data_IF_417903555332
#
_entry.id   IF_417903555332
#
_cell.length_a   1.000
_cell.length_b   1.000
_cell.length_c   1.000
_cell.angle_alpha   90.00
_cell.angle_beta   90.00
_cell.angle_gamma   90.00
#
_symmetry.space_group_name_H-M   'P 1'
#
loop_
_entity.id
_entity.type
_entity.pdbx_description
1 polymer ?
#
# COMPACT_ATOMS: atom_id res chain seq x y z
N UNK A 1 -0.58 -19.24 -9.54
CA UNK A 1 -1.22 -20.75 -9.72
C UNK A 1 -2.83 -20.07 -9.97
N UNK A 2 -2.91 -19.78 -8.64
CA UNK A 2 -5.00 -19.65 -8.81
C UNK A 2 -5.32 -18.81 -10.50
N UNK A 3 -4.50 -18.36 -10.67
CA UNK A 3 -5.04 -17.27 -11.82
C UNK A 3 -5.07 -17.97 -13.34
N UNK A 4 -4.29 -19.02 -13.34
CA UNK A 4 -3.71 -19.57 -14.24
C UNK A 4 -5.12 -21.12 -14.43
N UNK A 5 -5.52 -21.31 -12.84
CA UNK A 5 -6.48 -22.48 -12.76
C UNK A 5 -7.86 -21.93 -13.22
N UNK A 6 -8.18 -20.52 -13.46
CA UNK A 6 -9.36 -19.81 -13.24
C UNK A 6 -9.35 -19.47 -14.89
N UNK A 7 -8.06 -19.31 -15.69
CA UNK A 7 -8.18 -19.36 -17.08
C UNK A 7 -8.47 -20.81 -17.59
N UNK A 8 -8.09 -21.77 -17.69
CA UNK A 8 -7.92 -22.82 -17.64
C UNK A 8 -9.56 -23.93 -17.02
N UNK A 9 -10.45 -23.45 -16.22
CA UNK A 9 -11.35 -23.61 -16.24
C UNK A 9 -12.52 -24.38 -17.20
N UNK A 10 -12.67 -23.89 -18.26
CA UNK A 10 -13.64 -24.09 -19.16
C UNK A 10 -13.18 -25.45 -19.94
N UNK A 11 -11.82 -25.60 -19.73
CA UNK A 11 -11.04 -26.88 -20.31
C UNK A 11 -11.05 -27.88 -19.72
N UNK A 12 -10.50 -27.53 -18.04
CA UNK A 12 -10.67 -28.77 -17.01
C UNK A 12 -12.45 -29.42 -17.22
N UNK A 13 -13.19 -28.44 -17.41
CA UNK A 13 -14.80 -28.31 -17.31
C UNK A 13 -14.97 -29.87 -18.35
N UNK A 14 -14.16 -29.27 -19.62
CA UNK A 14 -14.95 -30.02 -20.74
C UNK A 14 -13.99 -31.34 -21.00
N UNK A 15 -12.85 -31.16 -20.16
CA UNK A 15 -12.02 -32.85 -19.76
C UNK A 15 -12.63 -33.42 -19.22
N UNK A 16 -13.34 -33.07 -17.76
CA UNK A 16 -13.95 -33.68 -17.21
C UNK A 16 -14.96 -34.50 -17.94
N UNK A 17 -15.98 -33.38 -18.41
CA UNK A 17 -17.06 -34.32 -19.28
C UNK A 17 -16.71 -35.13 -20.56
N UNK A 18 -15.28 -34.92 -20.71
CA UNK A 18 -15.04 -36.11 -21.78
C UNK A 18 -14.78 -37.03 -21.12
N UNK A 19 -14.27 -37.07 -20.16
CA UNK A 19 -13.74 -38.32 -19.72
C UNK A 19 -14.35 -39.07 -18.99
N UNK A 20 -15.33 -38.73 -18.43
CA UNK A 20 -16.81 -39.04 -18.24
C UNK A 20 -17.41 -40.00 -19.08
N UNK A 21 -17.93 -39.54 -20.15
CA UNK A 21 -18.57 -39.86 -21.20
C UNK A 21 -17.99 -41.22 -21.71
N UNK A 22 -16.25 -41.30 -22.21
CA UNK A 22 -15.74 -41.81 -22.73
C UNK A 22 -15.66 -43.50 -21.64
N UNK A 23 -15.62 -42.75 -20.46
CA UNK A 23 -15.56 -43.87 -19.45
C UNK A 23 -17.16 -44.74 -19.05
N UNK A 24 -18.13 -43.71 -19.21
CA UNK A 24 -19.48 -44.33 -19.81
C UNK A 24 -20.04 -45.60 -20.95
N UNK A 25 -19.11 -45.09 -21.97
CA UNK A 25 -19.16 -45.69 -23.23
C UNK A 25 -18.42 -47.00 -23.08
N UNK A 26 -17.28 -46.88 -22.67
CA UNK A 26 -16.21 -48.13 -22.35
C UNK A 26 -17.08 -49.43 -21.59
N UNK A 27 -18.01 -48.86 -20.37
CA UNK A 27 -18.48 -49.54 -19.71
C UNK A 27 -19.81 -49.80 -19.65
N UNK A 28 -20.89 -49.49 -20.87
CA UNK A 28 -21.68 -49.90 -20.63
C UNK A 28 -22.58 -51.22 -21.39
N UNK A 29 -23.17 -52.04 -20.62
CA UNK A 29 -23.53 -53.60 -21.27
C UNK A 29 -24.25 -53.36 -22.79
N UNK A 30 -23.53 -54.20 -23.52
CA UNK A 30 -24.00 -54.32 -25.06
C UNK A 30 -25.65 -55.12 -24.80
N UNK A 31 -25.82 -55.54 -24.07
CA UNK A 31 -27.03 -56.67 -23.64
C UNK A 31 -28.41 -55.51 -23.40
N UNK A 32 -27.85 -54.54 -21.84
CA UNK A 32 -28.86 -53.90 -21.28
C UNK A 32 -28.55 -52.25 -21.00
N UNK A 33 -27.98 -52.17 -22.28
CA UNK A 33 -27.24 -50.60 -21.82
C UNK A 33 -26.85 -50.10 -20.59
N UNK A 34 -27.18 -50.74 -19.31
CA UNK A 34 -26.66 -50.14 -18.25
C UNK A 34 -25.24 -50.28 -18.25
N UNK A 35 -24.80 -49.62 -17.26
CA UNK A 35 -23.22 -49.36 -16.74
C UNK A 35 -22.82 -51.28 -16.14
N UNK A 36 -21.89 -51.42 -16.20
CA UNK A 36 -21.67 -52.89 -15.81
C UNK A 36 -21.01 -52.81 -14.28
N UNK A 37 -21.40 -53.65 -13.69
CA UNK A 37 -21.56 -53.81 -11.96
C UNK A 37 -19.95 -53.75 -11.83
N UNK A 38 -19.41 -54.29 -12.13
CA UNK A 38 -17.37 -53.66 -11.20
C UNK A 38 -17.28 -52.30 -12.22
N UNK A 39 -17.63 -51.86 -12.95
CA UNK A 39 -16.94 -50.59 -13.47
C UNK A 39 -17.05 -49.62 -12.01
N UNK A 40 -15.97 -48.98 -11.96
CA UNK A 40 -15.75 -48.06 -11.30
C UNK A 40 -15.00 -46.48 -11.62
N UNK A 41 -15.37 -45.61 -11.18
CA UNK A 41 -15.30 -44.07 -11.91
C UNK A 41 -14.43 -43.82 -11.76
N UNK A 42 -13.58 -43.25 -12.59
CA UNK A 42 -12.51 -42.32 -12.84
C UNK A 42 -12.30 -41.51 -11.88
N UNK A 43 -11.24 -41.02 -10.99
CA UNK A 43 -11.22 -40.03 -9.95
C UNK A 43 -12.07 -39.03 -10.09
N UNK A 44 -10.95 -38.22 -11.18
CA UNK A 44 -11.34 -36.96 -11.86
C UNK A 44 -13.09 -36.67 -12.29
N UNK A 45 -13.28 -37.60 -11.91
CA UNK A 45 -15.22 -38.13 -12.27
C UNK A 45 -16.38 -37.74 -11.05
N UNK A 46 -15.29 -38.28 -10.06
CA UNK A 46 -16.04 -37.96 -8.83
C UNK A 46 -16.36 -36.05 -8.59
N UNK A 47 -17.92 -36.57 -7.99
CA UNK A 47 -18.04 -34.99 -7.55
C UNK A 47 -17.14 -34.78 -6.38
N UNK A 48 -16.58 -35.30 -5.40
CA UNK A 48 -15.62 -34.86 -4.21
C UNK A 48 -14.47 -34.23 -5.19
N UNK A 49 -14.02 -34.88 -5.82
CA UNK A 49 -12.60 -34.42 -7.09
C UNK A 49 -12.98 -33.00 -8.06
N UNK A 50 -14.17 -32.61 -7.93
CA UNK A 50 -13.96 -31.35 -8.53
C UNK A 50 -14.79 -30.25 -7.64
N UNK A 51 -14.18 -28.77 -8.01
CA UNK A 51 -14.37 -27.55 -7.66
C UNK A 51 -15.78 -27.25 -8.11
N UNK A 52 -16.74 -27.33 -6.96
CA UNK A 52 -17.74 -26.31 -7.43
C UNK A 52 -18.29 -25.51 -7.68
N UNK A 53 -19.24 -24.60 -8.29
CA UNK A 53 -19.25 -23.38 -8.92
C UNK A 53 -18.82 -22.03 -7.92
N UNK A 54 -19.36 -22.60 -6.59
CA UNK A 54 -18.88 -21.81 -5.28
C UNK A 54 -17.39 -22.10 -5.29
N UNK A 55 -16.62 -22.92 -5.44
CA UNK A 55 -15.10 -22.99 -4.85
C UNK A 55 -14.61 -21.71 -6.19
N UNK A 56 -15.15 -21.79 -7.37
CA UNK A 56 -14.85 -20.94 -8.42
C UNK A 56 -14.74 -19.88 -8.28
N UNK A 57 -15.78 -19.28 -7.53
CA UNK A 57 -16.20 -18.16 -7.06
C UNK A 57 -14.95 -17.35 -6.15
N UNK A 58 -15.03 -18.52 -5.39
CA UNK A 58 -14.21 -18.15 -4.37
C UNK A 58 -12.39 -18.02 -4.59
N UNK A 59 -12.04 -18.75 -5.33
CA UNK A 59 -10.83 -18.90 -6.27
C UNK A 59 -10.52 -17.41 -7.10
N UNK A 60 -11.98 -16.75 -7.51
CA UNK A 60 -12.11 -15.52 -8.59
C UNK A 60 -11.78 -14.63 -7.43
N UNK A 61 -12.29 -14.48 -6.22
CA UNK A 61 -12.14 -13.68 -5.28
C UNK A 61 -10.91 -13.60 -4.77
N UNK A 62 -10.09 -15.15 -4.24
CA UNK A 62 -8.97 -15.04 -3.94
C UNK A 62 -7.96 -14.39 -4.87
N UNK A 63 -8.21 -14.81 -5.91
CA UNK A 63 -7.29 -14.59 -6.93
C UNK A 63 -7.15 -12.75 -7.11
N UNK A 64 -8.45 -12.01 -6.90
CA UNK A 64 -8.32 -10.50 -6.69
C UNK A 64 -8.04 -9.73 -5.93
N UNK A 65 -8.06 -10.44 -4.38
CA UNK A 65 -7.95 -9.52 -3.44
C UNK A 65 -6.31 -10.01 -3.20
N UNK A 66 -5.33 -10.84 -3.93
CA UNK A 66 -3.97 -11.52 -4.21
C UNK A 66 -3.33 -10.46 -5.00
N UNK A 67 -4.42 -9.97 -6.03
CA UNK A 67 -3.84 -8.57 -6.83
C UNK A 67 -3.23 -7.36 -5.93
N UNK A 68 -4.62 -7.14 -5.09
CA UNK A 68 -4.09 -6.36 -4.29
C UNK A 68 -2.97 -5.73 -3.30
N UNK A 69 -2.77 -7.20 -2.50
CA UNK A 69 -1.01 -7.47 -2.45
C UNK A 69 0.12 -7.07 -3.47
N UNK A 70 -0.56 -7.67 -4.37
CA UNK A 70 0.84 -7.64 -5.76
C UNK A 70 1.06 -6.35 -6.10
N UNK A 71 0.22 -5.76 -6.20
CA UNK A 71 -0.09 -4.29 -6.59
C UNK A 71 0.68 -3.03 -5.15
N UNK A 72 0.24 -3.55 -4.30
CA UNK A 72 0.67 -2.56 -2.75
C UNK A 72 2.41 -3.20 -2.84
N UNK A 73 3.00 -4.38 -3.13
CA UNK A 73 4.08 -5.08 -2.48
C UNK A 73 4.93 -4.56 -3.53
N UNK A 74 4.91 -5.15 -4.86
CA UNK A 74 5.54 -4.20 -6.41
C UNK A 74 5.77 -2.57 -6.30
N UNK A 75 4.70 -1.75 -5.52
CA UNK A 75 4.99 -0.45 -5.08
C UNK A 75 5.93 -0.27 -3.99
N UNK A 76 6.27 -0.81 -3.09
CA UNK A 76 6.57 -0.97 -1.97
C UNK A 76 8.47 -1.61 -2.09
N UNK A 77 8.40 -2.72 -2.97
CA UNK A 77 9.87 -3.69 -3.31
C UNK A 77 10.44 -2.34 -4.21
N UNK A 78 11.66 -2.53 -3.72
CA UNK A 78 12.58 -1.62 -3.69
C UNK A 78 13.14 -0.87 -2.55
N UNK A 79 14.39 -0.33 -2.95
CA UNK A 79 15.03 0.10 -2.17
C UNK A 79 15.59 1.61 -2.04
N UNK A 80 14.32 2.53 -2.54
CA UNK A 80 14.40 3.98 -2.28
C UNK A 80 15.34 4.43 -3.70
N UNK A 81 16.37 3.57 -4.24
CA UNK A 81 17.53 3.90 -4.84
C UNK A 81 16.91 3.96 -6.29
N UNK A 82 17.65 5.15 -6.89
CA UNK A 82 18.29 5.65 -8.41
C UNK A 82 18.91 4.30 -9.09
N UNK A 83 18.66 3.56 -9.82
CA UNK A 83 19.36 2.88 -10.75
C UNK A 83 19.21 3.45 -11.91
N UNK A 84 19.77 3.27 -13.17
CA UNK A 84 19.69 3.59 -14.61
C UNK A 84 20.07 2.54 -15.34
N UNK A 85 18.70 1.78 -15.31
CA UNK A 85 18.39 0.43 -16.65
C UNK A 85 18.36 0.88 -17.50
N UNK A 86 19.00 -0.31 -18.63
CA UNK A 86 18.85 -0.52 -20.15
C UNK A 86 17.51 -0.03 -20.41
N UNK A 87 16.30 0.29 -19.58
CA UNK A 87 15.19 0.24 -20.11
C UNK A 87 14.18 2.01 -20.12
N UNK A 88 15.21 2.36 -19.59
CA UNK A 88 14.59 3.45 -18.82
C UNK A 88 15.05 3.17 -17.04
N UNK A 89 14.82 4.61 -16.30
CA UNK A 89 14.12 4.77 -15.30
C UNK A 89 13.17 4.54 -14.77
N UNK A 90 12.84 3.31 -13.57
CA UNK A 90 11.50 2.96 -13.31
C UNK A 90 11.56 4.05 -11.72
N UNK A 91 10.33 4.26 -11.61
CA UNK A 91 10.07 4.97 -10.39
C UNK A 91 10.75 4.66 -8.54
N UNK A 92 10.88 5.71 -7.90
CA UNK A 92 11.25 5.26 -6.32
C UNK A 92 10.16 4.48 -5.82
N UNK A 93 10.58 3.25 -5.76
CA UNK A 93 9.77 1.97 -5.58
C UNK A 93 10.16 1.79 -3.94
N UNK A 94 9.56 1.44 -2.77
CA UNK A 94 10.24 1.01 -1.26
C UNK A 94 9.97 2.61 -0.48
N UNK A 95 9.34 3.60 -0.72
CA UNK A 95 9.33 5.12 0.08
C UNK A 95 8.79 4.50 1.43
N UNK A 96 9.80 4.62 2.22
CA UNK A 96 9.34 4.70 3.81
C UNK A 96 7.98 5.45 4.46
N UNK A 97 7.72 6.41 3.72
CA UNK A 97 6.32 7.49 3.75
C UNK A 97 5.29 6.76 3.12
N UNK A 98 5.11 5.75 2.14
CA UNK A 98 3.97 5.00 1.65
C UNK A 98 3.80 3.53 2.28
N UNK A 99 4.75 2.94 3.25
CA UNK A 99 3.93 2.12 4.17
C UNK A 99 2.89 2.28 5.05
N UNK A 100 2.91 2.99 6.02
CA UNK A 100 1.63 3.62 6.11
C UNK A 100 0.38 3.64 5.41
N UNK A 101 0.38 3.99 4.52
CA UNK A 101 -0.58 4.06 3.32
C UNK A 101 -0.74 2.47 3.09
N UNK A 102 0.11 1.49 2.69
CA UNK A 102 0.26 0.05 2.02
C UNK A 102 -0.58 -0.75 3.02
N UNK A 103 -0.58 -0.49 4.40
CA UNK A 103 -1.21 -0.86 5.15
C UNK A 103 -2.92 -0.80 5.69
N UNK A 104 -2.65 0.55 5.43
CA UNK A 104 -4.34 1.44 5.43
C UNK A 104 -5.27 0.37 4.50
N UNK A 105 -4.43 0.42 2.97
CA UNK A 105 -5.15 0.29 1.68
C UNK A 105 -5.38 -1.17 2.24
N UNK A 106 -4.39 -2.23 2.31
CA UNK A 106 -4.82 -3.61 2.47
C UNK A 106 -5.37 -3.82 3.57
N UNK A 107 -5.56 -3.26 4.79
CA UNK A 107 -6.53 -3.18 5.71
C UNK A 107 -8.17 -3.23 5.17
N UNK A 108 -8.18 -1.57 4.57
CA UNK A 108 -9.20 -1.71 4.03
C UNK A 108 -9.97 -2.54 3.41
N UNK A 109 -9.11 -2.79 2.05
CA UNK A 109 -9.51 -4.21 1.46
C UNK A 109 -9.78 -5.41 1.40
N UNK A 110 -9.37 -6.05 3.06
CA UNK A 110 -9.82 -7.29 3.72
C UNK A 110 -10.63 -6.59 4.48
N UNK A 111 -11.52 -5.10 4.87
CA UNK A 111 -12.46 -4.97 5.35
C UNK A 111 -13.64 -5.45 4.33
N UNK A 112 -13.47 -4.53 3.41
CA UNK A 112 -14.58 -5.36 2.61
C UNK A 112 -14.88 -6.28 2.26
N UNK A 113 -13.40 -7.64 2.23
CA UNK A 113 -13.84 -8.71 1.60
C UNK A 113 -14.33 -9.63 3.05
N UNK A 114 -14.68 -8.84 4.49
CA UNK A 114 -15.02 -9.17 5.17
C UNK A 114 -16.41 -9.73 5.16
N UNK A 115 -16.74 -8.43 4.42
CA UNK A 115 -18.52 -8.05 4.67
C UNK A 115 -18.93 -8.70 2.79
N UNK A 116 -18.29 -9.05 1.77
CA UNK A 116 -17.96 -10.17 0.55
C UNK A 116 -18.10 -11.54 0.78
N UNK A 117 -17.17 -11.71 1.95
CA UNK A 117 -17.41 -13.13 1.72
C UNK A 117 -18.50 -13.76 2.64
N UNK A 118 -19.16 -13.14 3.75
CA UNK A 118 -20.08 -13.40 4.25
C UNK A 118 -21.02 -14.07 3.32
N UNK A 119 -21.33 -13.00 2.20
CA UNK A 119 -22.51 -13.48 1.65
C UNK A 119 -22.54 -14.58 0.31
N UNK A 120 -21.26 -15.06 0.39
CA UNK A 120 -20.76 -15.96 -0.81
C UNK A 120 -21.51 -17.73 0.01
N UNK A 121 -22.24 -18.68 -0.49
CA UNK A 121 -22.42 -19.73 0.40
C UNK A 121 -21.39 -20.48 0.17
N UNK A 122 -21.54 -21.43 1.37
CA UNK A 122 -19.94 -22.31 1.55
C UNK A 122 -18.40 -21.97 1.58
N UNK A 123 -18.38 -20.80 1.63
CA UNK A 123 -17.16 -20.19 1.59
C UNK A 123 -16.46 -20.18 2.72
N UNK A 124 -16.70 -20.82 4.25
CA UNK A 124 -16.36 -20.75 5.50
C UNK A 124 -14.53 -20.54 5.39
N UNK A 125 -14.28 -21.18 4.90
CA UNK A 125 -12.82 -21.31 4.82
C UNK A 125 -12.03 -20.23 4.06
N UNK A 126 -12.59 -19.72 3.47
CA UNK A 126 -12.46 -18.20 2.51
C UNK A 126 -12.33 -16.59 3.56
N UNK A 127 -13.80 -16.76 4.17
CA UNK A 127 -13.77 -16.15 5.40
C UNK A 127 -13.19 -16.40 6.56
N UNK A 128 -12.81 -17.36 7.33
CA UNK A 128 -11.50 -17.31 8.11
C UNK A 128 -10.22 -16.90 7.41
N UNK A 129 -9.76 -17.62 6.23
CA UNK A 129 -8.96 -16.76 5.64
C UNK A 129 -8.38 -15.13 5.37
N UNK A 130 -9.50 -14.63 4.72
CA UNK A 130 -9.40 -12.80 5.25
C UNK A 130 -9.75 -12.67 6.83
N UNK A 131 -10.15 -13.39 7.29
CA UNK A 131 -10.32 -12.86 9.30
C UNK A 131 -8.67 -13.02 9.48
N UNK A 132 -7.87 -14.44 9.20
CA UNK A 132 -6.48 -14.45 9.74
C UNK A 132 -5.30 -13.58 8.95
N UNK A 133 -6.18 -13.64 7.74
CA UNK A 133 -5.24 -11.90 6.43
C UNK A 133 -4.69 -10.67 7.47
N UNK A 134 -6.39 -9.92 7.66
CA UNK A 134 -6.32 -9.10 8.68
C UNK A 134 -5.92 -9.01 10.02
N UNK A 135 -5.78 -9.91 10.58
CA UNK A 135 -5.18 -9.97 11.93
C UNK A 135 -3.97 -10.30 11.66
N UNK A 136 -3.25 -10.47 10.79
CA UNK A 136 -1.76 -10.83 11.03
C UNK A 136 -1.40 -9.40 10.52
N UNK A 137 -1.96 -8.69 9.12
CA UNK A 137 -1.59 -7.66 8.66
C UNK A 137 -1.79 -6.45 9.89
N UNK A 138 -2.60 -6.34 10.43
CA UNK A 138 -3.10 -5.53 12.04
C UNK A 138 -2.14 -5.21 12.97
N UNK A 139 -1.66 -7.12 12.98
CA UNK A 139 -0.48 -7.39 14.13
C UNK A 139 0.88 -6.65 14.09
N UNK A 140 0.95 -6.63 12.23
CA UNK A 140 2.42 -5.80 11.54
C UNK A 140 2.04 -3.81 11.33
N UNK A 141 0.99 -4.28 11.41
CA UNK A 141 0.99 -2.24 11.59
C UNK A 141 0.72 -2.17 12.25
N UNK A 142 0.26 -2.80 14.29
CA UNK A 142 0.53 -2.15 15.04
C UNK A 142 2.10 -2.26 15.63
N UNK A 143 3.34 -2.90 14.60
CA UNK A 143 4.70 -2.43 15.25
C UNK A 143 5.47 -1.62 14.51
N UNK A 144 4.10 -0.74 13.60
CA UNK A 144 5.11 0.43 13.02
C UNK A 144 5.38 1.78 14.13
N UNK A 145 4.44 1.48 15.27
CA UNK A 145 4.54 1.86 15.90
C UNK A 145 5.79 2.29 17.07
N UNK A 146 6.97 1.00 17.07
CA UNK A 146 8.05 0.52 17.50
C UNK A 146 9.10 1.65 16.68
N UNK A 147 9.13 2.22 16.30
CA UNK A 147 10.32 3.38 15.55
C UNK A 147 9.36 4.95 14.84
N UNK A 148 9.77 5.72 14.83
CA UNK A 148 9.54 6.65 14.13
C UNK A 148 9.49 7.02 13.18
N UNK A 149 10.10 6.29 12.53
CA UNK A 149 10.49 6.43 10.83
C UNK A 149 9.44 6.69 10.10
N UNK A 150 8.10 5.68 10.01
CA UNK A 150 7.44 5.61 8.96
C UNK A 150 6.58 6.86 9.02
N UNK A 151 6.27 7.29 10.64
CA UNK A 151 5.28 8.18 10.98
C UNK A 151 6.07 9.84 10.21
N UNK A 152 7.26 9.84 10.75
CA UNK A 152 7.89 11.13 10.36
C UNK A 152 8.11 10.87 8.99
N UNK A 153 8.53 10.18 8.49
CA UNK A 153 8.83 10.15 6.82
C UNK A 153 7.41 10.82 6.00
N UNK A 154 6.49 10.29 6.28
CA UNK A 154 4.75 10.95 5.75
C UNK A 154 4.67 12.31 6.52
N UNK A 155 4.82 12.51 7.69
CA UNK A 155 4.62 13.64 7.91
C UNK A 155 5.56 14.63 7.84
N UNK A 156 7.21 14.56 7.06
CA UNK A 156 7.82 15.48 6.34
C UNK A 156 7.04 15.67 5.13
N UNK A 157 6.30 14.50 4.42
CA UNK A 157 6.18 14.79 3.13
C UNK A 157 5.11 16.30 2.56
N UNK A 158 5.31 17.07 1.73
CA UNK A 158 4.93 18.60 1.47
C UNK A 158 3.07 18.15 1.55
N UNK A 159 3.03 16.52 0.36
CA UNK A 159 1.73 16.46 -0.12
C UNK A 159 0.69 15.95 1.24
N UNK A 160 1.12 15.30 2.45
CA UNK A 160 0.55 14.80 3.17
C UNK A 160 0.34 15.58 4.79
N UNK A 161 1.33 15.65 5.31
CA UNK A 161 1.76 16.30 6.55
C UNK A 161 1.06 15.80 7.68
N UNK A 162 0.49 16.77 8.92
CA UNK A 162 -0.60 16.39 9.46
C UNK A 162 -1.32 16.06 9.34
N UNK A 163 -2.17 16.39 7.88
CA UNK A 163 -3.59 16.49 7.25
C UNK A 163 -4.00 14.54 6.69
N UNK A 164 -2.64 14.25 6.60
CA UNK A 164 -2.84 12.81 6.24
C UNK A 164 -3.29 11.90 7.49
N UNK A 165 -2.93 12.19 9.02
CA UNK A 165 -3.58 11.73 9.94
C UNK A 165 -4.48 12.01 10.49
N UNK A 166 -5.11 13.84 10.57
CA UNK A 166 -5.72 14.10 10.83
C UNK A 166 -7.24 13.66 9.93
N UNK A 167 -6.98 13.43 9.16
CA UNK A 167 -7.85 12.92 7.91
C UNK A 167 -8.55 11.43 7.83
N UNK A 168 -7.28 10.33 7.70
CA UNK A 168 -7.47 8.89 7.86
C UNK A 168 -8.02 8.51 8.99
N UNK A 169 -6.77 8.95 10.42
CA UNK A 169 -7.28 8.76 11.69
C UNK A 169 -8.29 9.51 12.59
N UNK A 170 -9.19 10.19 11.61
CA UNK A 170 -10.12 10.93 12.32
C UNK A 170 -10.71 10.49 13.39
N UNK A 171 -11.23 9.45 13.29
CA UNK A 171 -11.70 8.17 14.21
C UNK A 171 -10.94 8.11 15.55
N UNK A 172 -9.99 8.06 15.14
CA UNK A 172 -8.57 7.87 16.26
C UNK A 172 -7.62 8.65 16.69
N UNK A 173 -8.45 9.83 17.67
CA UNK A 173 -7.78 11.20 17.60
C UNK A 173 -6.28 10.84 19.03
N UNK A 174 -6.56 9.55 19.42
CA UNK A 174 -5.41 9.08 20.10
C UNK A 174 -3.95 8.83 18.78
N UNK A 175 -4.52 7.98 18.12
CA UNK A 175 -3.23 7.66 17.06
C UNK A 175 -2.62 9.11 16.43
N UNK A 176 -3.39 10.09 16.21
CA UNK A 176 -3.06 10.60 15.77
C UNK A 176 -2.10 12.12 16.73
N UNK A 177 -2.71 11.86 18.01
CA UNK A 177 -1.38 12.48 18.83
C UNK A 177 -0.48 11.39 19.33
N UNK A 178 -0.77 10.47 18.94
CA UNK A 178 0.65 9.87 19.24
C UNK A 178 1.76 9.76 18.08
N UNK A 179 1.33 9.99 16.87
CA UNK A 179 1.98 9.82 15.72
C UNK A 179 2.66 11.16 15.93
N UNK A 180 2.19 12.35 16.50
CA UNK A 180 2.62 14.26 16.01
C UNK A 180 3.80 13.91 17.13
N UNK A 181 3.19 12.91 18.10
CA UNK A 181 4.33 12.91 19.94
C UNK A 181 5.78 12.52 19.46
N UNK A 182 5.33 11.00 18.38
CA UNK A 182 6.72 10.47 18.47
C UNK A 182 7.79 11.44 17.22
N UNK A 183 7.11 12.39 16.28
CA UNK A 183 7.96 13.44 15.56
C UNK A 183 9.06 14.68 15.88
N UNK A 184 7.80 14.65 17.26
CA UNK A 184 8.11 15.81 17.98
C UNK A 184 8.79 15.43 18.67
N UNK A 185 9.04 14.25 19.07
CA UNK A 185 10.31 13.64 20.15
C UNK A 185 11.36 13.89 19.14
N UNK A 186 11.36 13.19 18.31
CA UNK A 186 12.46 13.00 17.15
C UNK A 186 13.22 14.34 16.67
N UNK A 187 12.47 15.37 16.50
CA UNK A 187 13.04 16.62 16.07
C UNK A 187 13.87 17.05 17.66
N UNK A 188 12.76 17.17 18.56
CA UNK A 188 13.45 18.09 19.95
C UNK A 188 14.37 17.40 20.42
N UNK A 189 14.55 16.10 20.28
CA UNK A 189 15.71 15.22 20.33
C UNK A 189 17.14 15.40 19.83
N UNK A 190 16.87 15.46 18.88
CA UNK A 190 18.51 14.80 17.43
C UNK A 190 18.32 16.16 16.34
N UNK A 191 17.40 17.13 16.23
CA UNK A 191 17.44 18.14 15.42
C UNK A 191 17.22 19.75 15.72
N UNK A 192 16.74 19.86 16.78
CA UNK A 192 16.24 21.08 16.97
C UNK A 192 17.46 22.00 17.04
N UNK A 193 18.54 21.54 17.80
CA UNK A 193 19.49 21.80 18.30
C UNK A 193 20.93 22.05 17.45
N UNK A 194 20.50 21.13 16.47
CA UNK A 194 21.22 20.71 15.17
C UNK A 194 22.35 21.84 14.66
N UNK A 195 23.77 22.07 14.67
CA UNK A 195 24.05 22.65 14.20
C UNK A 195 24.41 22.06 12.35
N UNK A 196 23.69 22.81 11.38
CA UNK A 196 24.05 22.11 10.19
C UNK A 196 25.22 22.89 9.36
N UNK A 197 25.88 22.58 9.66
CA UNK A 197 27.39 22.94 8.92
C UNK A 197 26.52 22.95 7.16
N UNK A 198 27.05 24.71 6.69
CA UNK A 198 27.14 24.76 5.27
C UNK A 198 27.41 24.11 4.42
N UNK A 199 27.52 23.34 3.85
CA UNK A 199 27.96 22.26 2.90
C UNK A 199 28.06 23.45 1.42
N UNK A 200 29.42 23.32 0.79
CA UNK A 200 29.08 24.33 -0.34
C UNK A 200 29.17 23.33 -1.64
N UNK A 201 28.52 22.12 -1.30
CA UNK A 201 28.42 20.97 -2.18
C UNK A 201 26.68 20.79 -2.40
N UNK A 202 26.37 21.64 -3.38
CA UNK A 202 24.86 21.06 -3.75
C UNK A 202 24.65 19.81 -3.68
N UNK A 203 24.58 18.78 -3.48
CA UNK A 203 24.24 17.71 -3.48
C UNK A 203 23.03 17.68 -4.85
N UNK A 204 23.42 17.97 -5.80
CA UNK A 204 22.13 18.23 -6.40
C UNK A 204 21.06 17.02 -6.35
N UNK A 205 19.46 17.68 -6.97
CA UNK A 205 18.64 16.17 -6.92
C UNK A 205 18.47 15.33 -7.76
N UNK A 206 18.73 13.82 -7.35
CA UNK A 206 18.33 12.89 -8.54
C UNK A 206 17.10 13.17 -9.15
N UNK A 207 16.58 13.49 -10.21
CA UNK A 207 15.70 13.61 -11.06
C UNK A 207 14.76 12.43 -10.61
N UNK A 208 13.53 12.15 -10.09
CA UNK A 208 12.72 11.88 -10.20
C UNK A 208 12.12 11.40 -11.33
N UNK A 209 11.99 10.45 -12.29
CA UNK A 209 10.76 10.51 -12.92
C UNK A 209 9.18 9.81 -12.89
N UNK A 210 8.69 10.40 -13.00
CA UNK A 210 6.81 10.33 -12.94
C UNK A 210 6.25 8.37 -12.74
N UNK A 211 5.98 7.70 -11.90
CA UNK A 211 5.42 6.50 -12.28
C UNK A 211 4.91 6.28 -13.36
N UNK A 212 5.34 5.15 -14.39
CA UNK A 212 4.06 4.94 -15.47
C UNK A 212 3.19 4.37 -15.19
N UNK A 213 2.94 3.34 -13.82
CA UNK A 213 2.02 2.00 -13.97
C UNK A 213 0.93 2.96 -12.57
N UNK A 214 -0.31 3.15 -13.36
CA UNK A 214 -1.54 3.42 -12.40
C UNK A 214 -1.74 2.22 -11.91
N UNK A 215 -1.96 1.59 -10.21
CA UNK A 215 -2.39 0.72 -9.76
C UNK A 215 -3.34 0.98 -8.79
N UNK A 216 -4.37 0.59 -8.43
CA UNK A 216 -5.14 0.49 -7.31
C UNK A 216 -4.43 1.54 -6.18
N UNK A 217 -3.34 0.58 -5.48
CA UNK A 217 -2.42 1.30 -4.28
C UNK A 217 -2.17 2.38 -4.44
N UNK A 218 -1.67 2.98 -5.83
CA UNK A 218 -1.61 4.68 -6.15
C UNK A 218 -2.76 5.48 -5.87
N UNK A 219 -3.69 4.91 -6.33
CA UNK A 219 -4.84 5.54 -6.47
C UNK A 219 -5.68 5.36 -5.05
N UNK A 220 -5.32 4.72 -4.45
CA UNK A 220 -5.28 5.05 -2.52
C UNK A 220 -4.57 6.24 -1.90
N UNK A 221 -3.67 6.40 -2.71
CA UNK A 221 -2.25 7.21 -2.38
C UNK A 221 -2.66 8.70 -2.75
N UNK A 222 -3.23 8.52 -3.75
CA UNK A 222 -3.65 9.95 -4.58
C UNK A 222 -5.19 10.69 -3.85
N UNK A 223 -5.93 9.20 -3.50
CA UNK A 223 -7.39 9.42 -2.84
C UNK A 223 -7.14 9.85 -0.94
N UNK A 224 -5.81 9.55 -0.57
CA UNK A 224 -5.75 10.07 0.75
C UNK A 224 -4.73 11.50 0.93
N UNK A 225 -4.61 12.10 -0.21
CA UNK A 225 -3.57 13.42 -0.28
C UNK A 225 -5.10 14.45 0.72
N UNK A 226 -4.71 14.93 1.81
CA UNK A 226 -5.30 16.27 2.31
C UNK A 226 -5.49 17.03 1.18
N UNK A 227 -6.99 17.39 0.44
CA UNK A 227 -7.59 18.60 -0.11
C UNK A 227 -7.35 19.89 1.09
N UNK A 228 -6.76 20.76 0.70
CA UNK A 228 -6.89 22.01 1.66
C UNK A 228 -8.50 22.53 1.30
N UNK A 229 -9.45 22.72 2.07
CA UNK A 229 -10.25 23.64 2.23
C UNK A 229 -9.85 25.24 1.57
N UNK A 230 -9.99 26.01 0.18
CA UNK A 230 -9.67 27.15 0.10
C UNK A 230 -10.03 27.84 1.44
N UNK A 231 -8.90 27.93 2.43
CA UNK A 231 -9.54 28.63 3.46
C UNK A 231 -8.68 28.96 4.82
N UNK A 232 -7.21 29.83 4.49
CA UNK A 232 -6.32 29.76 5.34
C UNK A 232 -5.49 30.46 5.04
N UNK A 233 -5.62 31.72 4.26
CA UNK A 233 -4.34 33.22 3.91
C UNK A 233 -3.63 33.42 5.09
N UNK A 234 -2.97 32.80 5.91
CA UNK A 234 -2.61 33.98 6.90
C UNK A 234 -1.38 34.68 5.99
N UNK A 235 -1.58 36.41 6.26
CA UNK A 235 -1.25 37.29 5.70
C UNK A 235 0.97 37.07 5.80
N UNK A 236 1.33 38.02 5.09
CA UNK A 236 2.06 37.12 4.93
C UNK A 236 3.44 38.43 6.11
N UNK A 237 3.81 37.98 7.36
CA UNK A 237 4.36 38.40 8.50
C UNK A 237 5.26 39.10 7.58
N UNK A 238 6.11 39.80 7.67
CA UNK A 238 6.97 40.78 7.10
C UNK A 238 8.36 40.17 7.97
N UNK A 239 8.82 39.40 7.15
CA UNK A 239 10.66 39.01 7.57
C UNK A 239 11.41 39.95 8.33
N UNK A 240 11.41 40.13 9.55
CA UNK A 240 12.33 41.00 10.36
C UNK A 240 13.50 40.16 10.46
N UNK A 241 14.66 40.46 9.87
CA UNK A 241 15.97 39.88 9.85
C UNK A 241 16.99 39.28 11.32
N UNK A 242 16.03 38.99 12.60
CA UNK A 242 16.29 38.79 13.65
C UNK A 242 15.94 37.05 13.23
N UNK A 243 16.69 35.92 13.37
CA UNK A 243 16.91 34.79 13.68
C UNK A 243 16.53 34.70 14.70
N UNK A 244 15.50 34.58 15.36
CA UNK A 244 15.26 34.14 16.86
C UNK A 244 15.82 32.70 17.01
N UNK A 245 16.70 32.42 17.38
CA UNK A 245 17.34 31.29 17.73
C UNK A 245 15.88 29.80 18.81
N UNK A 246 14.87 30.47 19.04
CA UNK A 246 14.09 29.69 19.39
C UNK A 246 12.58 29.22 18.44
N UNK A 247 13.05 29.83 17.39
CA UNK A 247 12.11 29.26 15.87
C UNK A 247 11.57 27.98 16.00
N UNK A 248 10.63 27.31 16.44
CA UNK A 248 10.81 25.65 16.30
C UNK A 248 9.88 25.48 14.67
N UNK A 249 11.18 25.03 13.57
CA UNK A 249 10.75 25.51 12.09
C UNK A 249 9.45 24.05 11.72
N UNK A 250 9.93 22.87 12.57
CA UNK A 250 8.73 21.82 12.27
C UNK A 250 7.73 22.13 12.66
N UNK A 251 6.89 23.10 13.78
CA UNK A 251 5.72 23.78 13.65
C UNK A 251 5.58 24.79 12.49
N UNK A 252 6.76 25.87 12.31
CA UNK A 252 6.31 26.53 11.66
C UNK A 252 5.65 26.28 10.29
N UNK A 253 6.79 25.34 9.52
CA UNK A 253 6.61 24.40 8.33
C UNK A 253 5.30 23.75 8.06
N UNK A 254 5.05 23.39 9.42
CA UNK A 254 4.13 22.13 9.49
C UNK A 254 2.46 23.13 9.20
N UNK A 255 3.05 24.70 9.67
CA UNK A 255 1.91 25.63 9.55
C UNK A 255 1.49 26.47 8.82
N UNK A 256 2.65 26.40 7.65
CA UNK A 256 2.83 27.35 6.59
C UNK A 256 3.10 26.40 5.59
N UNK A 257 1.69 26.21 4.88
CA UNK A 257 1.08 25.58 2.98
C UNK A 257 1.56 26.59 2.11
N UNK A 258 2.45 26.36 1.55
CA UNK A 258 2.85 27.04 -0.08
C UNK A 258 1.58 26.19 -1.34
N UNK A 259 1.34 27.53 -2.71
CA UNK A 259 0.85 26.80 -3.54
C UNK A 259 1.28 25.55 -3.95
N UNK A 260 0.58 24.40 -4.18
CA UNK A 260 1.48 23.43 -5.15
C UNK A 260 1.99 22.38 -4.35
N UNK A 261 2.21 22.66 -2.48
CA UNK A 261 2.69 21.64 -1.35
C UNK A 261 1.68 20.66 -1.63
N UNK A 262 0.94 20.37 -1.95
CA UNK A 262 0.08 18.92 -2.22
C UNK A 262 0.42 18.57 -3.39
N UNK A 263 0.76 18.95 -4.62
CA UNK A 263 0.96 18.48 -5.61
C UNK A 263 2.67 17.87 -5.82
N UNK A 264 3.15 18.17 -4.63
CA UNK A 264 4.68 17.60 -4.73
C UNK A 264 4.81 15.93 -5.13
N UNK A 265 5.79 15.24 -5.53
CA UNK A 265 5.74 13.89 -6.08
C UNK A 265 6.87 13.43 -5.87
N UNK A 266 8.16 14.29 -5.29
CA UNK A 266 9.07 13.98 -5.16
C UNK A 266 9.38 14.55 -3.71
N UNK A 267 9.41 14.25 -2.64
CA UNK A 267 9.63 15.20 -1.44
C UNK A 267 11.41 15.37 -1.00
N UNK A 268 11.78 14.68 -1.50
CA UNK A 268 13.57 14.60 -1.33
C UNK A 268 14.09 16.01 -2.17
N UNK A 269 13.47 16.46 -3.62
CA UNK A 269 13.96 17.17 -4.33
C UNK A 269 13.08 18.86 -3.40
N UNK A 270 12.21 18.51 -3.00
CA UNK A 270 11.19 19.52 -2.42
C UNK A 270 12.29 19.89 -1.23
N UNK A 271 12.98 19.03 -0.33
CA UNK A 271 13.66 19.22 0.78
C UNK A 271 15.17 19.77 0.57
N UNK A 272 15.39 19.62 -0.80
CA UNK A 272 17.14 20.41 -1.25
C UNK A 272 17.34 21.33 -1.58
N UNK A 273 15.67 22.21 -2.30
CA UNK A 273 15.37 23.41 -2.59
C UNK A 273 15.36 23.82 -1.30
N UNK A 274 14.72 23.82 -0.54
CA UNK A 274 14.13 24.41 1.15
C UNK A 274 15.55 24.18 2.42
N UNK A 275 16.41 23.77 1.50
CA UNK A 275 17.98 23.67 2.75
C UNK A 275 18.38 25.31 3.31
N UNK A 276 17.68 25.94 2.55
CA UNK A 276 18.34 27.65 2.83
C UNK A 276 17.46 28.05 3.92
N UNK A 277 16.02 27.87 3.39
CA UNK A 277 14.82 28.35 4.74
C UNK A 277 14.87 27.62 6.41
N UNK A 278 14.86 26.15 6.02
CA UNK A 278 14.83 25.09 6.78
C UNK A 278 15.97 24.28 7.20
N UNK A 279 17.07 25.05 7.21
CA UNK A 279 18.46 24.24 7.25
C UNK A 279 18.29 22.61 8.46
N UNK A 280 17.92 22.78 9.59
CA UNK A 280 17.70 21.89 10.76
C UNK A 280 16.32 20.61 10.31
N UNK A 281 15.13 20.99 9.92
CA UNK A 281 14.31 20.35 9.41
C UNK A 281 14.23 19.72 7.94
N UNK A 282 14.97 20.18 6.96
CA UNK A 282 15.66 19.62 5.50
C UNK A 282 16.53 18.49 6.04
N UNK A 283 17.13 18.85 6.95
CA UNK A 283 18.32 17.48 7.20
C UNK A 283 17.44 16.73 7.44
N UNK A 284 16.91 16.54 8.85
CA UNK A 284 15.92 15.44 9.41
C UNK A 284 14.91 14.88 8.46
N UNK A 285 14.24 15.81 7.44
CA UNK A 285 13.32 15.32 6.28
C UNK A 285 14.38 14.65 5.32
N UNK A 286 15.70 14.25 5.01
CA UNK A 286 16.31 13.68 4.18
C UNK A 286 16.89 12.61 4.63
N UNK A 287 17.57 12.74 6.20
CA UNK A 287 17.28 11.77 6.82
C UNK A 287 16.64 10.38 7.14
N UNK A 288 14.99 10.93 6.74
CA UNK A 288 14.41 9.93 6.88
C UNK A 288 13.39 9.99 5.53
N UNK A 289 13.66 10.60 4.84
CA UNK A 289 12.75 9.67 3.46
C UNK A 289 14.05 9.32 2.26
N UNK A 290 15.27 9.03 3.10
CA UNK A 290 16.29 8.50 2.29
C UNK A 290 16.57 6.90 2.80
N UNK A 291 15.95 6.79 3.72
CA UNK A 291 16.03 5.40 4.32
C UNK A 291 15.34 4.11 3.54
#
# INVERSE_FOLDING_TARGET
MIGRAIILRPFIERLVLKHRQQWEQDNRSKRTENLRKSAREPRICLEENQLTVNDWVVLEHLAKLLGFYEDAVKTLEGDGQQRRRKRGWVGSYGNAWEVIQGFEFLLEVLEDYKQLASEIPDAEHFRINVNLGWEKLNKYYSRLDETPIYYTALALHPAFRWGYFENEWKDNTKWVMKAKQMVREVWESNYRHLQVVRSPVDDEPVAKRQRKYYNPFQAYCERTRPVLGYGLVKEEATLSDDINEDTNELELWQSSWEDGDNDVRDPISYWHERKRRHPRLSRMALDFLTI
#
